data_IF_640685115989
#
_entry.id   IF_640685115989
#
_cell.length_a   1.000
_cell.length_b   1.000
_cell.length_c   1.000
_cell.angle_alpha   90.00
_cell.angle_beta   90.00
_cell.angle_gamma   90.00
#
_symmetry.space_group_name_H-M   'P 1'
#
loop_
_entity.id
_entity.type
_entity.pdbx_description
1 polymer ?
#
# COMPACT_ATOMS: atom_id res chain seq x y z
N UNK A 1 -22.74 -1.05 -1.18
CA UNK A 1 -21.82 -0.03 -0.61
C UNK A 1 -20.61 -0.43 -0.23
N UNK A 2 -19.65 -0.15 -0.22
CA UNK A 2 -18.42 -1.37 -0.10
C UNK A 2 -18.34 -0.97 1.76
N UNK A 3 -18.85 -0.39 2.66
CA UNK A 3 -18.53 -0.30 4.16
C UNK A 3 -20.21 -0.35 4.92
N UNK A 4 -21.00 -2.09 3.98
CA UNK A 4 -22.27 -1.80 4.59
C UNK A 4 -22.43 -2.68 5.88
N UNK A 5 -21.52 -3.45 6.52
CA UNK A 5 -21.46 -4.22 7.99
C UNK A 5 -20.68 -3.10 9.49
N UNK A 6 -20.43 -1.96 8.49
CA UNK A 6 -20.57 -0.46 9.26
C UNK A 6 -20.68 0.66 9.18
N UNK A 7 -21.78 1.12 9.61
CA UNK A 7 -22.94 2.06 9.35
C UNK A 7 -21.79 3.20 9.95
N UNK A 8 -21.76 3.09 10.97
CA UNK A 8 -20.69 4.62 11.43
C UNK A 8 -19.23 5.01 10.82
N UNK A 9 -18.69 3.90 10.30
CA UNK A 9 -17.61 3.64 9.33
C UNK A 9 -17.78 4.49 7.89
N UNK A 10 -19.46 3.81 7.11
CA UNK A 10 -19.99 4.38 6.19
C UNK A 10 -20.28 5.64 6.14
N UNK A 11 -20.71 6.54 7.32
CA UNK A 11 -20.88 7.64 7.46
C UNK A 11 -19.78 8.78 7.64
N UNK A 12 -19.12 7.92 8.39
CA UNK A 12 -17.53 8.76 8.37
C UNK A 12 -16.52 9.42 7.24
N UNK A 13 -16.96 8.12 6.47
CA UNK A 13 -16.42 8.12 4.59
C UNK A 13 -17.48 9.23 3.82
N UNK A 14 -18.46 9.02 4.35
CA UNK A 14 -19.56 10.19 3.63
C UNK A 14 -18.69 11.77 3.99
N UNK A 15 -18.71 11.78 5.01
CA UNK A 15 -18.59 13.33 5.92
C UNK A 15 -16.84 13.87 5.01
N UNK A 16 -16.19 12.25 4.98
CA UNK A 16 -14.90 12.91 4.35
C UNK A 16 -15.16 13.13 2.89
N UNK A 17 -15.51 12.83 2.16
CA UNK A 17 -15.79 12.53 0.86
C UNK A 17 -16.65 13.86 0.64
N UNK A 18 -17.46 14.68 1.14
CA UNK A 18 -18.42 15.90 1.18
C UNK A 18 -17.29 17.22 1.69
N UNK A 19 -16.30 16.86 2.48
CA UNK A 19 -15.43 17.80 3.47
C UNK A 19 -15.82 18.27 4.64
N UNK A 20 -17.15 17.72 4.81
CA UNK A 20 -17.34 17.98 6.29
C UNK A 20 -16.87 17.26 7.46
N UNK A 21 -15.78 16.20 7.39
CA UNK A 21 -15.04 16.03 8.56
C UNK A 21 -13.83 16.70 8.39
N UNK A 22 -13.49 17.81 8.09
CA UNK A 22 -12.49 18.88 7.66
C UNK A 22 -12.75 19.28 9.18
N UNK A 23 -11.57 19.40 10.32
CA UNK A 23 -11.75 19.82 11.77
C UNK A 23 -10.97 21.02 11.85
N UNK A 24 -10.20 21.43 10.81
CA UNK A 24 -8.92 22.60 10.91
C UNK A 24 -9.14 23.69 9.48
N UNK A 25 -8.74 24.53 9.60
CA UNK A 25 -8.23 25.54 8.57
C UNK A 25 -7.68 25.06 7.54
N UNK A 26 -6.86 23.74 7.96
CA UNK A 26 -5.92 23.25 6.97
C UNK A 26 -6.28 21.87 6.19
N UNK A 27 -7.55 21.39 6.10
CA UNK A 27 -8.52 21.07 5.68
C UNK A 27 -8.12 19.29 5.88
N UNK A 28 -7.69 19.28 7.33
CA UNK A 28 -6.79 18.11 8.00
C UNK A 28 -8.22 17.70 8.38
N UNK A 29 -8.51 16.16 8.33
CA UNK A 29 -9.56 14.90 9.15
C UNK A 29 -8.73 14.49 10.32
N UNK A 30 -9.45 14.06 11.17
CA UNK A 30 -8.81 13.39 12.65
C UNK A 30 -8.96 12.07 12.19
N UNK A 31 -8.00 10.93 12.29
CA UNK A 31 -8.31 9.86 12.11
C UNK A 31 -8.56 9.21 13.71
N UNK A 32 -8.98 8.32 13.65
CA UNK A 32 -9.56 7.59 15.21
C UNK A 32 -8.14 6.98 15.72
N UNK A 33 -7.91 7.00 17.27
CA UNK A 33 -6.98 6.57 17.15
C UNK A 33 -6.59 4.88 16.68
N UNK A 34 -7.59 3.99 16.79
CA UNK A 34 -7.47 2.57 16.41
C UNK A 34 -6.68 2.28 14.93
N UNK A 35 -6.69 3.84 14.21
CA UNK A 35 -6.34 3.40 12.83
C UNK A 35 -5.01 4.17 12.59
N UNK A 36 -4.74 4.45 13.89
CA UNK A 36 -2.88 5.09 13.68
C UNK A 36 -1.99 3.86 14.24
N UNK A 37 -0.65 3.76 13.64
CA UNK A 37 0.54 2.71 13.79
C UNK A 37 1.26 3.72 14.17
N UNK A 38 2.22 3.29 15.79
CA UNK A 38 2.96 4.39 16.02
C UNK A 38 4.72 3.67 15.20
N UNK A 39 4.19 2.37 15.22
CA UNK A 39 5.60 1.28 14.68
C UNK A 39 5.46 0.91 13.05
N UNK A 40 6.07 0.09 12.41
CA UNK A 40 6.11 -1.05 11.40
C UNK A 40 4.66 -1.16 11.02
N UNK A 41 4.02 -0.72 10.31
CA UNK A 41 2.82 -0.42 9.52
C UNK A 41 3.03 -2.13 9.07
N UNK A 42 4.23 -2.45 8.35
CA UNK A 42 4.24 -3.44 7.61
C UNK A 42 4.31 -4.88 8.80
N UNK A 43 4.92 -4.80 9.92
CA UNK A 43 4.74 -5.66 11.21
C UNK A 43 3.09 -5.61 11.53
N UNK A 44 2.82 -4.58 11.56
CA UNK A 44 1.40 -4.59 12.15
C UNK A 44 0.65 -5.37 10.97
N UNK A 45 0.47 -4.80 9.94
CA UNK A 45 -0.59 -6.05 8.62
C UNK A 45 0.20 -7.33 8.30
N UNK A 46 1.30 -7.62 8.26
CA UNK A 46 1.79 -9.10 7.95
C UNK A 46 2.62 -9.47 8.87
N UNK A 47 2.81 -9.26 10.01
CA UNK A 47 3.79 -9.71 11.05
C UNK A 47 5.19 -9.61 11.06
N UNK A 48 5.50 -10.40 11.92
CA UNK A 48 7.30 -10.10 11.52
C UNK A 48 7.70 -11.42 10.86
N UNK A 49 6.88 -12.25 10.26
CA UNK A 49 7.24 -13.01 9.82
C UNK A 49 6.37 -13.65 8.72
N UNK A 50 6.19 -14.09 7.11
CA UNK A 50 5.41 -14.53 6.97
C UNK A 50 5.31 -16.62 6.67
N UNK A 51 4.09 -16.98 6.82
CA UNK A 51 3.53 -18.20 6.72
C UNK A 51 3.28 -18.60 5.39
N UNK A 52 4.25 -19.27 4.60
CA UNK A 52 3.44 -19.65 3.08
C UNK A 52 2.53 -20.50 3.15
N UNK A 53 2.00 -21.08 3.95
CA UNK A 53 0.52 -21.76 4.05
C UNK A 53 -0.57 -20.84 4.21
N UNK A 54 -0.50 -19.52 4.43
CA UNK A 54 -1.76 -18.64 5.06
C UNK A 54 -1.63 -17.12 3.82
N UNK A 55 -1.16 -17.54 2.29
CA UNK A 55 -1.75 -17.17 1.55
C UNK A 55 -2.97 -16.27 1.35
N UNK A 56 -3.85 -17.11 1.51
CA UNK A 56 -5.00 -16.38 1.57
C UNK A 56 -5.70 -14.73 2.56
N UNK A 57 -4.92 -15.20 3.99
CA UNK A 57 -5.01 -14.28 4.21
C UNK A 57 -4.27 -12.96 3.69
N UNK A 58 -3.05 -13.44 3.67
CA UNK A 58 -2.20 -12.13 3.04
C UNK A 58 -2.57 -11.15 1.90
N UNK A 59 -2.94 -12.35 0.96
CA UNK A 59 -4.37 -11.83 -0.77
C UNK A 59 -5.41 -10.64 -0.02
N UNK A 60 -5.88 -10.82 0.96
CA UNK A 60 -6.67 -9.45 1.55
C UNK A 60 -6.14 -8.66 2.31
N UNK A 61 -4.86 -8.43 2.11
CA UNK A 61 -4.33 -7.17 3.09
C UNK A 61 -3.28 -6.41 2.22
N UNK A 62 -3.48 -5.15 2.38
CA UNK A 62 -2.60 -4.19 1.37
C UNK A 62 -2.40 -2.68 1.95
N UNK A 63 -1.46 -2.67 1.59
CA UNK A 63 -0.56 -0.98 2.17
C UNK A 63 -0.84 0.01 0.77
N UNK A 64 -1.12 0.93 1.31
CA UNK A 64 -1.87 2.16 0.04
C UNK A 64 -0.55 3.23 0.64
N UNK A 65 0.10 3.84 0.04
CA UNK A 65 1.32 4.71 0.03
C UNK A 65 0.66 6.20 -0.92
N UNK A 66 0.71 7.41 -1.04
CA UNK A 66 0.92 8.40 -2.36
C UNK A 66 1.39 8.26 -2.99
N UNK A 67 2.85 7.76 -2.70
CA UNK A 67 3.65 7.69 -3.80
C UNK A 67 4.25 6.37 -4.01
N UNK A 68 4.73 6.05 -5.59
CA UNK A 68 5.38 5.03 -5.60
C UNK A 68 6.76 4.26 -4.97
N UNK A 69 7.80 5.27 -4.35
CA UNK A 69 8.96 4.99 -3.83
C UNK A 69 8.66 4.46 -2.17
N UNK A 70 7.36 4.87 -1.66
CA UNK A 70 7.28 4.49 -0.64
C UNK A 70 6.57 3.52 -0.57
N UNK A 71 5.84 3.09 -1.36
CA UNK A 71 5.68 1.38 -2.03
C UNK A 71 6.45 0.15 -2.15
N UNK A 72 7.29 1.02 -2.90
CA UNK A 72 8.33 -0.22 -3.36
C UNK A 72 9.50 -0.51 -1.61
N UNK A 73 9.73 0.48 -1.35
CA UNK A 73 10.71 0.67 0.69
C UNK A 73 9.54 -0.48 0.84
N UNK A 74 8.32 -0.47 1.17
CA UNK A 74 7.26 -1.23 1.99
C UNK A 74 7.17 -2.53 1.51
N UNK A 75 7.52 -2.96 -0.13
CA UNK A 75 7.04 -4.17 -0.76
C UNK A 75 8.86 -4.82 -0.33
N UNK A 76 9.64 -4.16 -0.55
CA UNK A 76 10.70 -4.56 -0.10
C UNK A 76 10.59 -5.39 1.54
N UNK A 77 10.23 -4.80 1.90
CA UNK A 77 10.16 -5.19 3.64
C UNK A 77 9.19 -6.39 3.69
N UNK A 78 8.07 -6.04 3.02
CA UNK A 78 7.00 -7.72 2.73
C UNK A 78 7.71 -8.73 2.25
N UNK A 79 8.56 -8.59 1.03
CA UNK A 79 9.72 -9.40 0.29
C UNK A 79 10.24 -10.19 1.56
N UNK A 80 11.02 -9.55 2.30
CA UNK A 80 12.16 -10.42 3.20
C UNK A 80 11.65 -10.79 4.06
N UNK A 81 10.23 -10.89 4.23
CA UNK A 81 9.54 -11.38 5.13
C UNK A 81 8.75 -12.75 4.42
N UNK A 82 8.87 -13.36 3.42
CA UNK A 82 8.75 -14.61 2.76
C UNK A 82 9.93 -15.15 2.81
N UNK A 83 9.83 -16.90 3.63
CA UNK A 83 10.87 -17.48 3.90
C UNK A 83 11.06 -17.82 2.46
N UNK A 84 12.17 -18.28 2.43
CA UNK A 84 12.69 -18.44 0.88
C UNK A 84 14.31 -18.04 0.25
N UNK A 85 14.28 -18.13 -0.69
CA UNK A 85 15.32 -18.02 -1.60
C UNK A 85 15.21 -16.19 -2.34
N UNK A 86 15.33 -14.92 -2.23
CA UNK A 86 15.59 -14.30 -2.77
C UNK A 86 16.32 -14.98 -4.72
N UNK A 87 14.78 -14.36 -4.99
CA UNK A 87 14.84 -14.23 -6.73
C UNK A 87 15.20 -12.92 -7.56
N UNK A 88 16.09 -12.88 -8.18
CA UNK A 88 16.37 -11.05 -8.90
C UNK A 88 15.85 -11.36 -10.09
N UNK A 89 15.12 -10.56 -10.53
CA UNK A 89 14.99 -10.44 -12.48
C UNK A 89 15.33 -9.35 -13.04
N UNK A 90 16.08 -8.91 -14.51
CA UNK A 90 16.69 -8.04 -14.26
C UNK A 90 15.96 -7.86 -15.50
N UNK A 91 15.55 -6.39 -15.88
CA UNK A 91 14.86 -6.12 -17.37
C UNK A 91 16.21 -5.86 -18.37
N UNK A 92 15.42 -5.90 -19.76
CA UNK A 92 16.01 -6.22 -21.18
C UNK A 92 15.69 -5.08 -21.82
N UNK A 93 16.01 -4.12 -21.21
CA UNK A 93 16.37 -2.63 -21.77
C UNK A 93 16.96 -2.35 -23.19
N UNK A 94 16.68 -2.12 -24.25
CA UNK A 94 17.03 -1.72 -25.72
C UNK A 94 16.80 -0.86 -26.32
N UNK A 95 17.66 0.30 -26.16
CA UNK A 95 17.38 1.63 -27.59
C UNK A 95 17.51 1.55 -28.83
N UNK A 96 16.01 1.95 -29.52
CA UNK A 96 16.21 1.58 -30.53
C UNK A 96 16.89 3.09 -31.71
N UNK A 97 18.16 2.43 -31.84
CA UNK A 97 18.53 3.95 -32.61
C UNK A 97 18.18 3.73 -34.05
N UNK A 98 17.56 4.83 -34.31
CA UNK A 98 16.91 4.55 -36.24
C UNK A 98 17.86 5.28 -36.59
N UNK A 99 19.15 5.14 -36.98
CA UNK A 99 20.44 4.90 -37.93
C UNK A 99 20.09 4.99 -39.00
N UNK A 100 19.43 5.68 -39.59
CA UNK A 100 19.38 6.21 -41.00
C UNK A 100 20.01 6.45 -41.78
N UNK A 101 21.05 5.14 -42.19
CA UNK A 101 22.22 5.14 -42.83
C UNK A 101 21.09 5.57 -44.28
N UNK A 102 21.63 6.44 -44.38
CA UNK A 102 20.74 7.01 -46.51
C UNK A 102 22.27 6.33 -47.34
N UNK A 103 21.65 5.31 -47.64
CA UNK A 103 22.26 5.31 -48.75
C UNK A 103 21.69 4.80 -50.65
#
# INVERSE_FOLDING_TARGET
>A
MRAHDNLEFAQWVFKVGDGSANEDSNDHIELAQRCIVDNSIVDHIFGVSLNTNDYKSYSMKSILTPKNDDCFQLNDQVVEKIPGLLKIYESSDAVVDDDHNDV
#
